data_IF_678835419132
#
_entry.id   IF_678835419132
#
_cell.length_a   1.000
_cell.length_b   1.000
_cell.length_c   1.000
_cell.angle_alpha   90.00
_cell.angle_beta   90.00
_cell.angle_gamma   90.00
#
_symmetry.space_group_name_H-M   'P 1'
#
loop_
_entity.id
_entity.type
_entity.pdbx_description
1 polymer ?
#
# COMPACT_ATOMS: atom_id res chain seq x y z
N UNK A 1 1.12 -9.78 9.38
CA UNK A 1 1.49 -9.69 10.91
C UNK A 1 0.01 -8.38 10.94
N UNK A 2 -0.16 -7.49 12.41
CA UNK A 2 -0.83 -6.57 12.64
C UNK A 2 -0.16 -5.23 11.77
N UNK A 3 -1.35 -4.56 11.35
CA UNK A 3 -0.81 -2.86 10.62
C UNK A 3 -0.60 -2.48 11.81
N UNK A 4 0.08 -1.25 11.81
CA UNK A 4 -0.35 -0.12 12.75
C UNK A 4 -0.94 1.08 12.52
N UNK A 5 -1.57 1.64 13.36
CA UNK A 5 -2.42 2.55 13.12
C UNK A 5 -1.56 3.53 12.01
N UNK A 6 -0.57 4.16 12.21
CA UNK A 6 -0.12 5.06 10.83
C UNK A 6 -0.02 4.66 9.89
N UNK A 7 0.28 3.45 9.65
CA UNK A 7 0.29 2.95 8.19
C UNK A 7 -1.23 2.81 7.99
N UNK A 8 -2.13 2.12 8.49
CA UNK A 8 -3.56 1.94 8.01
C UNK A 8 -4.11 3.77 7.92
N UNK A 9 -3.58 4.72 8.31
CA UNK A 9 -3.82 6.08 8.28
C UNK A 9 -3.54 6.43 6.79
N UNK A 10 -1.99 6.23 6.36
CA UNK A 10 -1.35 6.31 5.58
C UNK A 10 -1.44 5.79 4.21
N UNK A 11 -1.96 4.17 4.38
CA UNK A 11 -2.73 3.48 3.54
C UNK A 11 -4.03 4.08 3.02
N UNK A 12 -5.13 4.69 4.01
CA UNK A 12 -6.41 4.42 3.47
C UNK A 12 -6.13 5.77 2.73
N UNK A 13 -5.38 6.95 3.32
CA UNK A 13 -5.28 8.44 2.23
C UNK A 13 -4.38 8.12 0.78
N UNK A 14 -4.03 6.52 0.27
CA UNK A 14 -3.97 6.57 -0.92
C UNK A 14 -5.00 6.53 -1.67
N UNK A 15 -5.24 7.30 -3.18
CA UNK A 15 -6.24 6.92 -3.36
C UNK A 15 -6.78 6.04 -4.16
N UNK A 16 -8.26 6.06 -4.48
CA UNK A 16 -8.99 4.33 -4.89
C UNK A 16 -8.39 4.36 -6.02
N UNK A 17 -8.21 2.79 -6.81
CA UNK A 17 -7.84 3.22 -8.38
C UNK A 17 -6.39 3.51 -8.48
N UNK A 18 -6.20 3.52 -9.76
CA UNK A 18 -4.42 4.52 -10.38
C UNK A 18 -4.18 5.23 -9.81
N UNK A 19 -3.15 5.57 -9.30
CA UNK A 19 -2.34 6.93 -8.67
C UNK A 19 -1.35 6.95 -9.27
N UNK A 20 -0.67 8.15 -9.73
CA UNK A 20 1.13 8.03 -9.36
C UNK A 20 1.44 9.23 -8.41
N UNK A 21 2.28 8.88 -7.83
CA UNK A 21 3.16 9.57 -6.63
C UNK A 21 4.39 9.43 -6.69
N UNK A 22 4.86 9.66 -5.60
CA UNK A 22 6.45 9.56 -5.14
C UNK A 22 6.43 8.60 -3.31
N UNK A 23 7.61 8.17 -3.47
CA UNK A 23 7.90 7.29 -2.35
C UNK A 23 9.67 6.95 -2.29
N UNK A 24 10.12 7.43 -1.37
CA UNK A 24 11.80 7.30 -1.30
C UNK A 24 12.36 7.66 -2.32
N UNK A 25 12.23 9.45 -2.75
CA UNK A 25 12.63 9.76 -3.75
C UNK A 25 12.27 9.44 -5.48
N UNK A 26 11.97 7.65 -5.41
CA UNK A 26 11.40 7.27 -7.08
C UNK A 26 9.94 7.83 -6.90
N UNK A 27 9.58 7.44 -8.06
CA UNK A 27 8.03 7.75 -9.22
C UNK A 27 7.51 6.62 -9.16
N UNK A 28 6.16 6.32 -8.65
CA UNK A 28 5.69 4.80 -8.91
C UNK A 28 4.23 5.22 -9.60
N UNK A 29 3.52 3.97 -10.18
CA UNK A 29 2.42 3.77 -10.41
C UNK A 29 1.83 2.81 -9.38
N UNK A 30 0.67 3.73 -8.81
CA UNK A 30 0.27 3.00 -7.40
C UNK A 30 -1.39 2.48 -8.22
N UNK A 31 -1.76 1.15 -7.65
CA UNK A 31 -3.22 0.87 -7.79
C UNK A 31 -3.70 0.05 -6.27
N UNK A 32 -4.85 0.68 -5.85
CA UNK A 32 -5.20 0.36 -4.62
C UNK A 32 -6.86 -0.35 -4.93
N UNK A 33 -6.60 -1.38 -4.88
CA UNK A 33 -8.38 -2.09 -5.28
C UNK A 33 -9.10 -3.03 -4.02
N UNK A 34 -10.17 -2.37 -3.96
CA UNK A 34 -11.00 -3.11 -2.78
C UNK A 34 -11.44 -4.23 -3.12
N UNK A 35 -12.23 -4.86 -2.26
CA UNK A 35 -12.39 -6.41 -2.43
C UNK A 35 -13.21 -6.50 -1.05
N UNK A 36 -14.49 -7.21 -1.23
CA UNK A 36 -15.35 -8.00 -0.34
C UNK A 36 -15.93 -6.68 0.62
N UNK A 37 -16.58 -5.45 -0.01
CA UNK A 37 -16.94 -4.84 0.56
C UNK A 37 -16.41 -3.76 1.59
N UNK A 38 -14.94 -3.24 1.14
CA UNK A 38 -13.77 -2.72 1.35
C UNK A 38 -13.14 -3.62 2.27
N UNK A 39 -13.56 -5.20 2.98
CA UNK A 39 -13.13 -5.46 4.25
C UNK A 39 -11.68 -6.10 3.61
N UNK A 40 -11.31 -6.35 2.27
CA UNK A 40 -9.98 -6.96 1.65
C UNK A 40 -8.92 -5.84 0.31
N UNK A 41 -8.22 -4.95 0.59
CA UNK A 41 -7.58 -4.17 -0.01
C UNK A 41 -6.30 -4.93 -0.44
N UNK A 42 -5.78 -4.56 -1.47
CA UNK A 42 -4.97 -4.80 -2.35
C UNK A 42 -4.37 -3.27 -3.01
N UNK A 43 -3.14 -3.50 -2.73
CA UNK A 43 -2.00 -2.32 -3.28
C UNK A 43 -0.55 -2.94 -4.18
N UNK A 44 -0.72 -2.63 -4.97
CA UNK A 44 0.24 -2.64 -6.22
C UNK A 44 0.89 -1.45 -6.76
N UNK A 45 2.21 -1.38 -6.28
CA UNK A 45 2.90 -0.53 -6.98
C UNK A 45 4.72 -0.84 -7.70
N UNK A 46 4.60 -0.05 -9.07
CA UNK A 46 5.29 -0.03 -9.54
C UNK A 46 6.50 1.09 -10.00
N UNK A 47 7.43 0.96 -9.27
CA UNK A 47 8.52 2.23 -10.11
C UNK A 47 8.14 2.49 -11.71
N UNK A 48 8.66 3.51 -11.92
CA UNK A 48 8.28 4.15 -13.52
C UNK A 48 9.77 4.22 -14.12
N UNK A 49 10.68 3.67 -13.39
CA UNK A 49 12.26 3.69 -13.99
C UNK A 49 11.89 1.80 -13.70
N UNK A 50 11.14 1.23 -13.28
CA UNK A 50 11.35 -0.52 -13.30
C UNK A 50 11.95 -0.97 -12.28
N UNK A 51 12.48 -0.02 -11.34
CA UNK A 51 13.52 -0.65 -10.26
C UNK A 51 12.91 -0.90 -9.02
N UNK A 52 11.84 -0.72 -9.00
CA UNK A 52 11.22 -1.49 -7.44
C UNK A 52 9.66 -1.98 -7.97
N UNK A 53 9.16 -2.90 -7.21
CA UNK A 53 7.54 -3.46 -7.46
C UNK A 53 7.61 -3.44 -5.33
N UNK A 54 6.65 -2.77 -5.40
CA UNK A 54 5.13 -3.32 -3.88
C UNK A 54 4.28 -3.70 -4.32
N UNK A 55 3.93 -4.98 -3.36
CA UNK A 55 3.07 -5.60 -3.21
C UNK A 55 2.23 -5.57 -1.95
N UNK A 56 0.99 -5.65 -1.46
CA UNK A 56 0.27 -6.25 -0.71
C UNK A 56 -0.81 -6.39 -0.42
N UNK A 57 -2.02 -7.42 0.58
CA UNK A 57 -2.82 -7.27 0.93
C UNK A 57 -3.02 -6.88 2.36
N UNK A 58 -4.31 -5.92 2.30
CA UNK A 58 -4.77 -5.35 3.85
C UNK A 58 -5.80 -5.82 4.28
N UNK A 59 -6.06 -6.93 4.84
CA UNK A 59 -7.45 -7.43 5.75
C UNK A 59 -7.98 -7.02 6.88
N UNK A 60 -9.15 -6.44 6.73
CA UNK A 60 -9.88 -5.64 7.83
C UNK A 60 -10.78 -6.65 8.68
N UNK A 61 -10.60 -7.70 9.85
CA UNK A 61 -11.25 -8.45 10.95
C UNK A 61 -11.62 -7.99 11.80
N UNK A 62 -12.71 -8.75 12.49
CA UNK A 62 -13.25 -8.47 13.92
C UNK A 62 -12.48 -8.33 14.69
N UNK A 63 -11.20 -8.78 14.46
CA UNK A 63 -10.65 -8.84 15.65
C UNK A 63 -8.73 -8.15 15.58
N UNK A 64 -9.37 -7.04 13.81
CA UNK A 64 -7.75 -6.14 14.03
C UNK A 64 -7.46 -5.82 11.88
N UNK A 65 -6.91 -5.61 11.89
CA UNK A 65 -5.92 -5.45 10.73
C UNK A 65 -5.27 -6.59 10.57
N UNK A 66 -4.70 -7.34 9.50
CA UNK A 66 -3.93 -8.40 9.02
C UNK A 66 -2.97 -7.52 7.38
N UNK A 67 -1.57 -7.23 7.59
CA UNK A 67 -1.17 -6.92 6.38
C UNK A 67 -0.65 -8.42 6.15
N UNK A 68 -0.77 -8.42 4.98
CA UNK A 68 0.19 -9.46 4.23
C UNK A 68 0.63 -8.78 2.95
N UNK A 69 2.07 -8.72 2.85
CA UNK A 69 2.95 -8.27 2.11
C UNK A 69 3.01 -9.75 1.04
N UNK A 70 3.43 -9.50 -0.32
CA UNK A 70 3.28 -10.88 -1.57
C UNK A 70 5.21 -10.51 -1.59
N UNK A 71 5.54 -12.18 -1.11
CA UNK A 71 7.10 -12.13 -1.50
C UNK A 71 7.53 -11.01 -1.06
N UNK A 72 7.80 -10.34 -0.25
CA UNK A 72 8.88 -9.11 -0.04
C UNK A 72 8.61 -9.34 1.50
N UNK A 73 9.44 -8.21 2.62
CA UNK A 73 9.64 -8.18 3.72
C UNK A 73 8.62 -6.85 4.67
N UNK A 74 8.38 -7.08 5.18
CA UNK A 74 7.04 -6.38 5.79
C UNK A 74 7.48 -4.84 6.35
N UNK A 75 8.60 -4.98 6.22
CA UNK A 75 9.57 -3.04 6.53
C UNK A 75 9.25 -2.55 5.52
N UNK A 76 9.36 -3.34 4.22
CA UNK A 76 9.56 -2.72 2.91
C UNK A 76 8.19 -2.31 2.53
N UNK A 77 7.19 -3.01 3.06
CA UNK A 77 5.99 -2.12 2.52
C UNK A 77 5.61 -1.34 3.38
N UNK A 78 5.63 -1.54 4.58
CA UNK A 78 5.13 -0.61 5.79
C UNK A 78 5.87 1.09 5.60
N UNK A 79 7.51 0.77 5.13
CA UNK A 79 7.75 2.28 4.50
C UNK A 79 7.63 2.78 3.72
N UNK A 80 7.31 2.30 2.80
CA UNK A 80 6.70 2.81 1.11
C UNK A 80 5.45 3.10 1.48
N UNK A 81 4.48 2.56 2.15
CA UNK A 81 3.04 3.45 2.62
C UNK A 81 2.87 4.24 3.44
N UNK A 82 4.07 4.94 4.79
CA UNK A 82 4.43 5.69 5.32
C UNK A 82 4.69 6.62 4.31
N UNK A 83 5.85 6.35 3.48
CA UNK A 83 6.35 7.76 2.70
C UNK A 83 5.73 7.75 1.66
N UNK A 84 4.43 7.06 0.57
CA UNK A 84 4.35 7.47 -0.81
C UNK A 84 3.18 8.87 -0.14
N UNK A 85 3.29 9.36 -1.37
CA UNK A 85 3.11 10.64 -1.40
C UNK A 85 1.90 10.72 -2.64
N UNK A 86 0.91 10.62 -3.06
CA UNK A 86 0.30 11.09 -4.09
C UNK A 86 0.27 12.43 -4.92
N UNK A 87 0.82 12.46 -6.33
CA UNK A 87 0.71 13.58 -7.25
C UNK A 87 -0.82 13.89 -7.09
N UNK A 88 -0.99 15.30 -7.05
CA UNK A 88 -2.24 16.17 -6.49
C UNK A 88 -3.03 15.96 -8.17
#
# INVERSE_FOLDING_TARGET
MSAPNAFLSAFFAIPKGSSTGRAHGRRYIVSRTEFSVGKSQKLVARALDGSDYISLNLYLTKLGSLLRPCEMPAEKVTEFVLDFAPDT
#
